data_IF_885696828870
#
_entry.id   IF_885696828870
#
_cell.length_a   1.000
_cell.length_b   1.000
_cell.length_c   1.000
_cell.angle_alpha   90.00
_cell.angle_beta   90.00
_cell.angle_gamma   90.00
#
_symmetry.space_group_name_H-M   'P 1'
#
loop_
_entity.id
_entity.type
_entity.pdbx_description
1 polymer ?
#
# COMPACT_ATOMS: atom_id res chain seq x y z
N UNK A 1 13.40 -13.69 35.03
CA UNK A 1 12.35 -14.92 34.76
C UNK A 1 12.39 -16.12 35.15
N UNK A 2 11.28 -16.45 34.97
CA UNK A 2 11.73 -17.43 35.78
C UNK A 2 11.92 -19.12 35.01
N UNK A 3 12.78 -20.19 35.33
CA UNK A 3 12.66 -21.37 34.47
C UNK A 3 11.46 -21.46 33.52
N UNK A 4 11.74 -21.88 32.45
CA UNK A 4 10.35 -22.70 31.67
C UNK A 4 10.95 -22.18 30.25
N UNK A 5 9.76 -23.26 29.49
CA UNK A 5 9.60 -22.55 27.73
C UNK A 5 8.41 -21.28 27.62
N UNK A 6 9.00 -20.44 26.95
CA UNK A 6 8.26 -19.11 26.90
C UNK A 6 8.07 -19.30 24.97
N UNK A 7 7.13 -19.29 24.78
CA UNK A 7 6.35 -19.38 22.99
C UNK A 7 5.46 -18.28 22.85
N UNK A 8 6.23 -17.99 22.26
CA UNK A 8 5.35 -16.75 21.17
C UNK A 8 4.51 -17.25 19.96
N UNK A 9 2.98 -16.67 20.09
CA UNK A 9 1.97 -17.44 19.23
C UNK A 9 1.95 -17.01 17.88
N UNK A 10 1.48 -16.92 17.41
CA UNK A 10 1.65 -16.20 15.69
C UNK A 10 0.86 -14.78 15.69
N UNK A 11 1.02 -14.21 14.92
CA UNK A 11 0.69 -12.73 14.84
C UNK A 11 -1.07 -12.23 14.50
N UNK A 12 -1.39 -11.90 15.56
CA UNK A 12 -3.05 -12.16 15.15
C UNK A 12 -3.16 -11.14 13.88
N UNK A 13 -2.41 -10.14 13.01
CA UNK A 13 -2.31 -9.38 12.24
C UNK A 13 -1.46 -9.61 11.22
N UNK A 14 -1.27 -10.16 9.88
CA UNK A 14 -0.77 -11.33 9.23
C UNK A 14 0.29 -9.92 8.31
N UNK A 15 0.10 -8.83 7.80
CA UNK A 15 0.87 -8.04 7.85
C UNK A 15 0.95 -6.61 8.67
N UNK A 16 1.78 -6.76 9.00
CA UNK A 16 1.82 -5.16 9.81
C UNK A 16 3.58 -4.50 9.53
N UNK A 17 2.87 -3.11 9.46
CA UNK A 17 3.91 -2.28 8.85
C UNK A 17 3.53 -0.59 8.55
N UNK A 18 4.41 -0.04 8.27
CA UNK A 18 4.33 1.72 8.27
C UNK A 18 4.48 1.75 6.54
N UNK A 19 3.83 3.41 6.49
CA UNK A 19 4.16 3.77 5.08
C UNK A 19 4.71 5.33 5.62
N UNK A 20 6.02 5.19 5.46
CA UNK A 20 7.10 6.22 4.68
C UNK A 20 6.32 7.40 3.41
N UNK A 21 5.34 8.29 4.33
CA UNK A 21 5.17 9.32 3.58
C UNK A 21 5.51 10.66 4.17
N UNK A 22 4.62 11.97 3.29
CA UNK A 22 5.28 13.23 3.77
C UNK A 22 6.29 13.73 3.84
N UNK A 23 7.42 13.10 3.18
CA UNK A 23 9.28 12.62 3.67
C UNK A 23 9.59 14.22 3.60
N UNK A 24 9.10 14.87 2.50
CA UNK A 24 9.71 16.78 2.07
C UNK A 24 9.05 17.36 2.94
N UNK A 25 9.61 18.39 4.07
CA UNK A 25 11.47 18.32 3.24
C UNK A 25 12.44 17.48 4.41
N UNK A 26 11.81 17.12 5.56
CA UNK A 26 12.46 16.39 6.73
C UNK A 26 13.16 15.62 6.64
N UNK A 27 12.90 14.26 6.37
CA UNK A 27 13.35 13.05 5.79
C UNK A 27 14.18 13.06 4.79
N UNK A 28 13.65 13.83 3.72
CA UNK A 28 14.46 13.59 2.58
C UNK A 28 15.82 14.51 2.72
N UNK A 29 15.70 15.33 3.26
CA UNK A 29 16.86 16.45 3.75
C UNK A 29 18.02 15.32 4.71
N UNK A 30 17.24 15.47 5.69
CA UNK A 30 17.89 13.87 6.44
C UNK A 30 18.82 12.75 5.57
N UNK A 31 17.95 11.92 4.85
CA UNK A 31 18.51 10.73 3.92
C UNK A 31 19.47 11.40 3.22
N UNK A 32 18.99 12.22 2.33
CA UNK A 32 19.91 12.76 1.16
C UNK A 32 21.87 13.44 1.88
N UNK A 33 21.59 13.79 3.14
CA UNK A 33 22.63 14.34 3.78
C UNK A 33 23.54 13.30 4.35
N UNK A 34 22.66 12.22 4.75
CA UNK A 34 23.32 11.08 5.89
C UNK A 34 23.83 9.49 4.80
N UNK A 35 22.82 9.58 3.76
CA UNK A 35 23.35 8.04 2.75
C UNK A 35 23.44 8.74 1.58
N UNK A 36 23.37 9.95 0.90
CA UNK A 36 23.18 10.60 0.17
C UNK A 36 22.49 10.45 -0.87
N UNK A 37 20.93 9.41 -0.56
CA UNK A 37 19.62 9.42 -1.09
C UNK A 37 19.15 8.48 -0.01
N UNK A 38 17.78 8.07 -0.63
CA UNK A 38 16.76 7.43 0.28
C UNK A 38 17.12 5.80 -0.52
N UNK A 39 18.28 5.12 -0.54
CA UNK A 39 19.07 4.19 -1.03
C UNK A 39 19.12 3.09 -0.02
N UNK A 40 19.94 2.14 -0.22
CA UNK A 40 19.76 0.79 0.37
C UNK A 40 20.14 0.70 1.91
N UNK A 41 21.58 2.11 1.98
CA UNK A 41 21.90 2.12 2.72
C UNK A 41 21.27 2.84 4.47
N UNK A 42 19.87 3.27 3.72
CA UNK A 42 19.06 4.11 5.01
C UNK A 42 17.75 2.81 4.98
N UNK A 43 17.54 2.43 3.94
CA UNK A 43 16.38 1.19 4.19
C UNK A 43 16.46 -0.19 4.77
N UNK A 44 18.12 -0.18 4.75
CA UNK A 44 18.41 -1.61 5.79
C UNK A 44 18.19 -1.14 7.15
N UNK A 45 18.26 0.04 7.73
CA UNK A 45 18.48 0.70 8.67
C UNK A 45 16.44 0.80 9.18
N UNK A 46 15.11 0.98 8.27
CA UNK A 46 14.31 0.96 8.08
C UNK A 46 13.40 -0.61 8.56
N UNK A 47 14.39 -1.85 7.71
CA UNK A 47 13.67 -3.01 7.97
C UNK A 47 14.12 -3.73 9.17
N UNK A 48 15.60 -3.15 9.48
CA UNK A 48 15.90 -3.26 11.01
C UNK A 48 15.04 -2.94 11.83
N UNK A 49 14.38 -2.17 12.38
CA UNK A 49 13.32 -1.32 13.03
C UNK A 49 12.48 -2.13 12.97
N UNK A 50 11.61 -1.78 11.67
CA UNK A 50 10.51 -2.66 11.16
C UNK A 50 10.62 -4.35 12.21
N UNK A 51 11.43 -5.11 11.81
CA UNK A 51 11.54 -6.83 12.26
C UNK A 51 12.15 -6.67 14.05
N UNK A 52 12.54 -5.62 14.19
CA UNK A 52 12.61 -5.57 15.86
C UNK A 52 11.70 -4.77 16.63
N UNK A 53 10.49 -4.17 15.95
CA UNK A 53 9.46 -3.84 16.37
C UNK A 53 8.03 -5.25 15.92
N UNK A 54 8.68 -6.43 14.94
CA UNK A 54 7.97 -7.64 14.98
C UNK A 54 6.76 -6.93 13.90
N UNK A 55 6.81 -6.13 13.02
CA UNK A 55 6.63 -5.78 11.75
C UNK A 55 7.09 -6.69 10.74
N UNK A 56 6.08 -6.42 9.36
CA UNK A 56 6.96 -7.38 8.27
C UNK A 56 6.42 -6.30 7.03
N UNK A 57 5.83 -5.36 7.05
CA UNK A 57 5.49 -4.84 5.69
C UNK A 57 5.96 -3.24 5.58
N UNK A 58 5.79 -3.00 4.37
CA UNK A 58 6.57 -1.72 3.93
C UNK A 58 5.63 -0.94 3.06
N UNK A 59 5.29 0.39 2.76
CA UNK A 59 5.18 0.90 1.58
C UNK A 59 6.45 2.35 2.17
N UNK A 60 7.38 1.92 1.18
CA UNK A 60 8.58 2.85 0.81
C UNK A 60 8.33 4.56 0.65
N UNK A 61 8.89 5.79 0.58
CA UNK A 61 8.63 6.81 0.29
C UNK A 61 8.78 7.06 -1.33
N UNK A 62 7.53 8.01 -1.65
CA UNK A 62 7.55 8.27 -2.99
C UNK A 62 7.29 8.97 -4.22
N UNK A 63 7.40 10.16 -2.82
CA UNK A 63 6.90 12.02 -3.33
C UNK A 63 8.13 12.35 -4.62
N UNK A 64 9.33 11.84 -4.72
CA UNK A 64 10.23 11.88 -5.44
C UNK A 64 11.30 11.31 -5.61
N UNK A 65 10.93 9.94 -5.12
CA UNK A 65 11.46 8.86 -4.87
C UNK A 65 10.69 7.63 -5.57
N UNK A 66 11.90 6.58 -6.22
CA UNK A 66 11.14 5.45 -6.76
C UNK A 66 11.94 4.33 -6.30
N UNK A 67 11.31 3.76 -5.05
CA UNK A 67 12.36 1.97 -4.15
C UNK A 67 12.76 1.63 -5.10
N UNK A 68 12.33 1.28 -5.92
CA UNK A 68 13.07 -0.08 -6.76
C UNK A 68 14.16 0.69 -7.99
N UNK A 69 13.72 1.47 -8.87
CA UNK A 69 14.62 1.80 -9.53
C UNK A 69 15.66 3.11 -9.21
N UNK A 70 15.51 3.71 -8.04
CA UNK A 70 16.65 4.63 -7.20
C UNK A 70 18.00 3.84 -7.01
N UNK A 71 17.59 2.47 -6.52
CA UNK A 71 18.69 1.23 -6.04
C UNK A 71 18.26 -0.10 -5.81
N UNK A 72 18.17 -0.68 -7.17
CA UNK A 72 17.99 -1.93 -7.28
C UNK A 72 18.19 -2.82 -6.00
N UNK A 73 19.19 -2.50 -5.01
CA UNK A 73 19.35 -3.50 -3.76
C UNK A 73 18.23 -3.29 -2.48
N UNK A 74 17.43 -1.45 -2.68
CA UNK A 74 16.54 -1.39 -1.87
C UNK A 74 15.33 -2.77 -2.12
N UNK A 75 14.65 -3.37 -2.89
CA UNK A 75 13.72 -4.28 -3.39
C UNK A 75 14.47 -5.74 -2.59
N UNK A 76 15.59 -5.88 -3.60
CA UNK A 76 16.57 -7.10 -3.65
C UNK A 76 16.77 -7.08 -1.60
N UNK A 77 17.10 -6.15 -0.98
CA UNK A 77 17.77 -6.49 0.60
C UNK A 77 16.28 -6.10 1.26
N UNK A 78 15.02 -5.63 0.83
CA UNK A 78 13.72 -5.83 1.45
C UNK A 78 13.29 -7.52 1.56
N UNK A 79 13.14 -8.13 0.67
CA UNK A 79 12.76 -9.38 0.26
C UNK A 79 13.80 -10.30 1.34
N UNK A 80 15.41 -10.17 1.30
CA UNK A 80 16.41 -10.70 1.87
C UNK A 80 16.38 -10.46 3.42
N UNK A 81 15.97 -9.80 3.83
CA UNK A 81 15.39 -9.43 5.68
C UNK A 81 14.16 -9.98 6.12
N UNK A 82 13.12 -9.99 4.65
CA UNK A 82 11.74 -10.49 4.89
C UNK A 82 10.59 -9.48 5.24
N UNK A 83 11.24 -8.27 4.55
CA UNK A 83 10.41 -7.35 4.61
C UNK A 83 9.05 -7.58 3.15
N UNK A 84 8.11 -7.76 3.56
CA UNK A 84 7.01 -7.45 2.04
C UNK A 84 7.17 -6.24 2.20
N UNK A 85 7.28 -5.64 0.72
CA UNK A 85 6.97 -4.99 0.11
C UNK A 85 5.10 -4.38 -0.58
N UNK A 86 4.83 -3.66 -0.67
CA UNK A 86 3.73 -2.99 -0.84
C UNK A 86 3.94 -1.18 -1.46
N UNK A 87 2.98 -0.70 -2.42
CA UNK A 87 2.97 0.42 -2.63
C UNK A 87 1.50 0.95 -2.55
N UNK A 88 1.98 2.37 -2.61
CA UNK A 88 0.49 3.13 -1.61
C UNK A 88 -0.80 2.78 -2.87
N UNK A 89 -2.01 3.47 -2.43
CA UNK A 89 -3.03 2.81 -2.93
C UNK A 89 -3.45 3.73 -4.46
N UNK A 90 -2.69 4.38 -5.09
CA UNK A 90 -2.60 4.83 -5.83
C UNK A 90 -1.09 4.55 -6.70
N UNK A 91 -0.79 3.74 -6.47
CA UNK A 91 0.58 3.03 -7.08
C UNK A 91 0.51 1.86 -7.74
N UNK A 92 -0.21 1.55 -8.60
CA UNK A 92 -0.25 0.05 -8.69
C UNK A 92 0.50 -0.59 -9.12
N UNK A 93 0.53 -2.30 -9.71
CA UNK A 93 1.22 -2.97 -10.16
C UNK A 93 2.98 -2.68 -10.22
N UNK A 94 3.33 -2.36 -8.75
CA UNK A 94 4.49 -2.57 -7.92
C UNK A 94 5.17 -1.60 -8.78
N UNK A 95 4.69 -0.03 -9.23
CA UNK A 95 5.00 1.02 -9.74
C UNK A 95 4.98 2.13 -8.89
N UNK A 96 6.52 2.52 -8.72
CA UNK A 96 6.00 4.17 -7.55
C UNK A 96 5.42 5.26 -8.44
N UNK A 97 4.58 6.11 -8.09
CA UNK A 97 4.00 7.29 -8.75
C UNK A 97 5.12 8.40 -9.71
N UNK A 98 6.43 8.16 -9.13
CA UNK A 98 7.46 8.74 -10.08
C UNK A 98 8.22 8.88 -11.54
N UNK A 99 7.64 7.00 -11.22
CA UNK A 99 8.18 6.08 -12.38
C UNK A 99 7.80 6.42 -13.88
N UNK A 100 5.93 7.56 -13.55
CA UNK A 100 5.66 7.55 -14.80
C UNK A 100 5.83 8.67 -15.36
N UNK A 101 6.07 10.04 -14.02
CA UNK A 101 6.76 10.82 -15.06
C UNK A 101 8.34 10.65 -15.33
N UNK A 102 9.17 9.73 -14.90
CA UNK A 102 10.28 9.37 -15.27
C UNK A 102 10.89 8.89 -16.53
N UNK A 103 9.86 7.84 -17.09
CA UNK A 103 9.55 6.94 -18.37
C UNK A 103 9.31 8.26 -19.28
N UNK A 104 9.09 9.64 -18.82
CA UNK A 104 8.82 10.75 -20.14
C UNK A 104 7.56 10.44 -20.39
N UNK A 105 6.44 10.45 -19.64
CA UNK A 105 5.50 10.49 -19.78
C UNK A 105 4.84 11.83 -19.05
N UNK A 106 3.55 12.27 -20.26
CA UNK A 106 3.38 13.68 -19.70
C UNK A 106 2.31 13.74 -18.52
N UNK A 107 2.33 14.98 -17.85
CA UNK A 107 1.16 15.13 -16.79
C UNK A 107 0.00 15.01 -17.40
N UNK A 108 -0.75 14.24 -16.65
CA UNK A 108 -2.29 13.64 -17.06
C UNK A 108 -2.20 12.64 -18.47
N UNK A 109 -1.21 12.28 -18.79
CA UNK A 109 -1.55 10.47 -19.53
C UNK A 109 -1.63 9.58 -18.92
N UNK A 110 -1.94 9.70 -17.65
CA UNK A 110 -2.31 8.73 -16.39
C UNK A 110 -3.93 8.23 -16.72
N UNK A 111 -4.39 8.26 -17.65
CA UNK A 111 -5.71 7.63 -18.21
C UNK A 111 -6.15 6.38 -18.91
N UNK A 112 -6.60 5.34 -18.29
CA UNK A 112 -6.63 4.17 -18.78
C UNK A 112 -7.73 4.04 -19.98
N UNK A 113 -8.82 5.05 -20.15
CA UNK A 113 -9.51 4.82 -21.81
C UNK A 113 -8.97 5.35 -22.36
N UNK A 114 -7.67 6.62 -22.54
CA UNK A 114 -6.86 6.82 -23.77
C UNK A 114 -5.74 5.83 -23.65
N UNK A 115 -4.92 5.54 -22.68
CA UNK A 115 -3.37 5.10 -22.84
C UNK A 115 -3.59 3.92 -22.02
N UNK A 116 -4.56 2.61 -21.94
CA UNK A 116 -4.64 1.17 -21.86
C UNK A 116 -2.88 0.50 -22.42
N UNK A 117 -2.83 0.64 -23.26
CA UNK A 117 -1.55 -0.38 -24.05
C UNK A 117 -0.17 0.01 -23.17
N UNK A 118 -0.46 1.34 -22.87
CA UNK A 118 1.55 2.10 -22.35
C UNK A 118 1.04 2.04 -20.91
N UNK A 119 -0.17 2.05 -20.09
CA UNK A 119 -0.11 1.93 -18.93
C UNK A 119 0.26 0.12 -18.86
N UNK A 120 -0.67 -0.69 -19.27
CA UNK A 120 -0.47 -2.37 -19.10
C UNK A 120 0.96 -2.38 -19.49
N UNK A 121 1.56 -2.19 -20.69
CA UNK A 121 3.36 -2.25 -20.85
C UNK A 121 4.03 -1.55 -18.90
N UNK A 122 3.74 -0.75 -18.76
CA UNK A 122 4.40 0.23 -17.71
C UNK A 122 3.70 -0.83 -16.62
N UNK A 123 2.97 -1.50 -16.63
CA UNK A 123 2.73 -1.99 -15.17
C UNK A 123 3.06 -3.50 -15.20
N UNK A 124 3.22 -3.98 -16.56
CA UNK A 124 4.62 -5.35 -16.87
C UNK A 124 5.86 -5.28 -16.75
N UNK A 125 6.09 -4.09 -16.97
CA UNK A 125 8.11 -3.70 -16.11
C UNK A 125 7.97 -3.97 -14.37
N UNK A 126 6.78 -3.26 -13.82
CA UNK A 126 7.17 -3.48 -12.49
C UNK A 126 7.08 -4.95 -11.86
N UNK A 127 5.82 -5.67 -12.55
CA UNK A 127 6.11 -6.87 -11.87
C UNK A 127 6.77 -7.83 -12.58
N UNK A 128 7.71 -7.70 -13.80
CA UNK A 128 8.73 -8.42 -14.04
C UNK A 128 9.59 -8.05 -13.06
N UNK A 129 10.21 -6.58 -12.54
CA UNK A 129 11.44 -6.26 -11.65
C UNK A 129 11.01 -7.10 -10.86
N UNK A 130 10.02 -7.35 -9.96
CA UNK A 130 9.68 -7.64 -8.61
C UNK A 130 9.63 -8.85 -8.32
N UNK A 131 9.52 -9.92 -9.56
CA UNK A 131 8.91 -11.06 -9.90
C UNK A 131 9.18 -11.74 -8.34
N UNK A 132 10.74 -12.09 -7.97
CA UNK A 132 10.85 -12.68 -7.42
C UNK A 132 11.26 -12.84 -5.86
N UNK A 133 10.25 -11.67 -5.51
CA UNK A 133 10.29 -10.99 -4.19
C UNK A 133 9.03 -11.35 -3.20
N UNK A 134 9.14 -11.56 -2.22
CA UNK A 134 8.13 -11.14 -1.18
C UNK A 134 6.97 -10.07 -1.49
N UNK A 135 5.99 -9.87 -2.24
CA UNK A 135 5.15 -8.56 -2.13
C UNK A 135 3.81 -8.60 -1.85
N UNK A 136 2.84 -7.53 -1.51
CA UNK A 136 1.57 -7.45 -1.75
C UNK A 136 1.15 -6.21 -2.73
N UNK A 137 0.95 -7.00 -4.04
CA UNK A 137 0.53 -6.41 -5.11
C UNK A 137 -0.81 -5.13 -5.11
N UNK A 138 -0.60 -4.06 -5.15
CA UNK A 138 -1.92 -2.92 -5.35
C UNK A 138 -2.33 -2.98 -6.50
N UNK A 139 -3.74 -3.61 -6.46
CA UNK A 139 -4.73 -3.16 -7.89
C UNK A 139 -5.49 -2.31 -8.04
N UNK A 140 -6.61 -1.76 -8.50
CA UNK A 140 -6.94 -0.73 -8.99
C UNK A 140 -6.05 0.71 -9.78
N UNK A 141 -6.85 1.41 -9.68
CA UNK A 141 -6.13 2.43 -10.32
C UNK A 141 -7.23 4.14 -10.08
N UNK A 142 -6.34 5.12 -9.14
CA UNK A 142 -6.88 6.03 -8.95
C UNK A 142 -6.63 7.37 -9.84
N UNK A 143 -6.89 8.54 -10.64
CA UNK A 143 -6.20 9.79 -10.80
C UNK A 143 -4.88 9.59 -10.62
N UNK A 144 -4.07 10.60 -11.42
CA UNK A 144 -2.56 11.04 -10.99
C UNK A 144 -2.68 11.71 -9.90
N UNK A 145 -1.30 10.82 -9.10
CA UNK A 145 -1.04 11.97 -7.81
C UNK A 145 -1.88 12.12 -6.55
N UNK A 146 -2.93 10.91 -6.42
CA UNK A 146 -3.84 11.10 -5.49
C UNK A 146 -5.10 11.28 -5.83
N UNK A 147 -5.24 12.08 -7.40
CA UNK A 147 -6.42 12.61 -7.71
C UNK A 147 -7.83 11.65 -8.08
N UNK A 148 -8.83 11.90 -7.75
CA UNK A 148 -9.82 11.03 -8.30
C UNK A 148 -9.55 10.76 -10.03
N UNK A 149 -10.53 9.72 -10.24
CA UNK A 149 -10.97 9.17 -11.16
C UNK A 149 -12.16 9.93 -12.22
N UNK A 150 -12.77 10.58 -12.94
CA UNK A 150 -13.64 11.22 -13.80
C UNK A 150 -14.51 10.31 -13.27
N UNK A 151 -16.04 10.89 -12.66
CA UNK A 151 -17.00 10.67 -12.35
C UNK A 151 -18.32 9.68 -13.50
N UNK A 152 -18.41 9.89 -14.47
CA UNK A 152 -18.95 9.51 -15.31
C UNK A 152 -18.77 7.76 -15.83
N UNK A 153 -18.12 7.52 -15.60
CA UNK A 153 -17.42 6.33 -16.51
C UNK A 153 -16.34 5.20 -15.34
N UNK A 154 -16.68 5.89 -13.91
CA UNK A 154 -16.02 4.59 -13.21
C UNK A 154 -16.11 3.42 -12.84
N UNK A 155 -16.78 2.62 -12.49
CA UNK A 155 -17.30 1.59 -11.73
C UNK A 155 -16.57 0.66 -13.49
N UNK A 156 -17.51 0.41 -14.28
CA UNK A 156 -16.85 -0.52 -15.51
C UNK A 156 -15.40 -0.15 -15.88
N UNK A 157 -14.91 1.16 -15.92
CA UNK A 157 -14.18 1.21 -16.50
C UNK A 157 -13.00 0.24 -15.10
N UNK A 158 -12.61 0.94 -13.90
CA UNK A 158 -12.33 0.20 -13.02
C UNK A 158 -12.07 -1.32 -12.80
N UNK A 159 -13.52 -2.28 -12.78
CA UNK A 159 -13.63 -3.64 -13.31
C UNK A 159 -12.54 -3.86 -14.81
N UNK A 160 -12.51 -3.25 -15.10
CA UNK A 160 -11.69 -3.47 -16.75
C UNK A 160 -10.33 -3.59 -16.18
N UNK A 161 -9.99 -2.29 -15.78
CA UNK A 161 -8.52 -2.37 -15.12
C UNK A 161 -8.44 -3.57 -14.50
N UNK A 162 -9.25 -3.77 -13.24
CA UNK A 162 -8.79 -4.57 -12.06
C UNK A 162 -9.01 -6.09 -13.21
N UNK A 163 -9.60 -6.56 -14.34
CA UNK A 163 -9.64 -7.71 -14.80
C UNK A 163 -8.43 -7.72 -15.92
N UNK A 164 -7.73 -6.08 -16.29
CA UNK A 164 -6.46 -6.44 -17.22
C UNK A 164 -5.54 -6.60 -16.15
N UNK A 165 -5.38 -5.88 -15.26
CA UNK A 165 -4.06 -6.07 -14.20
C UNK A 165 -4.09 -7.07 -13.25
N UNK A 166 -5.39 -8.10 -13.00
CA UNK A 166 -4.92 -9.32 -12.82
C UNK A 166 -4.80 -10.28 -13.44
N UNK A 167 -5.01 -10.21 -15.15
CA UNK A 167 -4.37 -10.78 -16.09
C UNK A 167 -2.93 -11.09 -16.16
N UNK A 168 -2.09 -9.69 -16.40
CA UNK A 168 -0.99 -9.68 -16.28
C UNK A 168 -0.14 -10.36 -14.61
N UNK A 169 -0.87 -10.15 -13.66
CA UNK A 169 -0.20 -11.18 -12.91
C UNK A 169 -0.44 -12.54 -12.90
N UNK A 170 -1.19 -12.94 -13.51
CA UNK A 170 -2.04 -14.30 -13.53
C UNK A 170 0.18 -15.00 -14.38
N UNK A 171 -0.31 -14.08 -15.73
CA UNK A 171 0.77 -14.41 -16.80
C UNK A 171 2.28 -14.49 -16.14
N UNK A 172 2.75 -13.08 -15.50
CA UNK A 172 3.83 -12.96 -14.68
C UNK A 172 4.28 -13.74 -13.60
N UNK A 173 3.85 -13.69 -12.70
CA UNK A 173 3.92 -14.46 -11.26
C UNK A 173 3.46 -15.70 -11.01
N UNK A 174 2.32 -16.13 -10.87
CA UNK A 174 1.73 -16.53 -10.89
C UNK A 174 0.70 -17.59 -11.70
N UNK A 175 0.38 -18.32 -12.16
CA UNK A 175 -1.06 -18.70 -13.14
C UNK A 175 -2.41 -19.05 -11.90
N UNK A 176 -2.14 -19.68 -11.12
CA UNK A 176 -3.07 -19.34 -9.82
C UNK A 176 -2.85 -18.20 -9.09
N UNK A 177 -3.74 -17.39 -9.77
CA UNK A 177 -3.59 -15.72 -9.31
C UNK A 177 -4.63 -15.63 -7.82
N UNK A 178 -4.83 -16.21 -6.83
CA UNK A 178 -5.94 -16.43 -5.88
C UNK A 178 -4.96 -16.85 -4.95
N UNK A 179 -3.50 -17.11 -5.20
CA UNK A 179 -2.43 -17.54 -4.29
C UNK A 179 -1.64 -16.38 -3.89
N UNK A 180 -1.81 -14.71 -5.13
CA UNK A 180 -0.94 -14.07 -4.90
C UNK A 180 -1.37 -13.08 -4.47
N UNK A 181 -1.03 -12.58 -3.74
CA UNK A 181 -1.43 -11.42 -2.25
C UNK A 181 -1.46 -10.34 -3.55
N UNK A 182 -2.87 -9.56 -3.21
CA UNK A 182 -3.44 -8.25 -3.90
C UNK A 182 -4.18 -7.54 -3.00
N UNK A 183 -4.19 -6.22 -2.85
CA UNK A 183 -4.86 -5.34 -1.83
C UNK A 183 -5.45 -4.27 -2.72
N UNK A 184 -6.58 -3.63 -2.41
CA UNK A 184 -7.25 -2.99 -3.14
C UNK A 184 -8.15 -1.97 -1.90
N UNK A 185 -7.15 -0.50 -2.26
CA UNK A 185 -7.47 0.12 -1.02
C UNK A 185 -8.93 1.32 -1.17
N UNK A 186 -9.93 0.96 -1.17
CA UNK A 186 -11.36 1.60 -1.16
C UNK A 186 -11.11 3.23 -0.24
N UNK A 187 -10.21 3.78 -0.87
CA UNK A 187 -10.28 5.14 -0.32
C UNK A 187 -10.84 6.28 -0.97
N UNK A 188 -11.69 7.11 -0.28
CA UNK A 188 -11.99 8.38 -0.77
C UNK A 188 -13.67 7.67 -1.33
N UNK A 189 -13.28 7.99 -2.74
CA UNK A 189 -14.11 8.18 -3.85
C UNK A 189 -14.58 6.47 -3.80
N UNK A 190 -13.52 5.72 -3.57
CA UNK A 190 -13.27 4.10 -4.05
C UNK A 190 -14.33 3.18 -3.59
N UNK A 191 -14.62 3.81 -2.44
CA UNK A 191 -15.56 3.39 -1.27
C UNK A 191 -17.02 3.61 -1.60
N UNK A 192 -17.31 4.91 -2.11
CA UNK A 192 -18.83 4.72 -2.68
C UNK A 192 -19.04 3.71 -3.93
N UNK A 193 -18.04 3.35 -4.97
CA UNK A 193 -18.36 2.61 -5.73
C UNK A 193 -18.38 1.22 -5.38
N UNK A 194 -18.03 0.85 -4.21
CA UNK A 194 -17.89 -0.19 -3.74
C UNK A 194 -19.19 -0.46 -2.84
N UNK A 195 -19.55 0.33 -2.54
CA UNK A 195 -21.02 0.98 -2.09
C UNK A 195 -21.99 0.58 -2.81
N UNK A 196 -22.18 1.22 -4.21
CA UNK A 196 -23.32 1.22 -5.17
C UNK A 196 -22.85 -0.32 -6.08
N UNK A 197 -22.28 -0.90 -5.59
CA UNK A 197 -22.52 -2.47 -6.48
C UNK A 197 -21.02 -3.18 -7.30
N UNK A 198 -19.79 -2.41 -7.21
CA UNK A 198 -18.65 -2.42 -8.01
C UNK A 198 -18.03 -3.92 -7.25
N UNK A 199 -17.74 -4.66 -7.90
CA UNK A 199 -17.14 -5.83 -7.26
C UNK A 199 -15.81 -6.05 -7.30
N UNK A 200 -15.39 -6.87 -6.16
CA UNK A 200 -13.69 -7.36 -5.73
C UNK A 200 -13.63 -8.26 -5.81
N UNK A 201 -12.55 -9.17 -6.65
CA UNK A 201 -12.60 -10.72 -6.32
C UNK A 201 -12.06 -11.29 -5.60
N UNK A 202 -12.72 -12.31 -4.91
CA UNK A 202 -13.03 -12.87 -3.36
C UNK A 202 -11.31 -12.70 -2.74
N UNK A 203 -10.29 -13.44 -3.27
CA UNK A 203 -8.80 -13.04 -2.97
C UNK A 203 -8.11 -12.01 -2.49
N UNK A 204 -8.88 -10.59 -2.85
CA UNK A 204 -7.84 -9.39 -3.47
C UNK A 204 -8.45 -9.37 -1.80
N UNK A 205 -7.56 -8.40 -0.93
CA UNK A 205 -7.54 -7.65 0.61
C UNK A 205 -8.18 -6.49 -0.02
N UNK A 206 -9.47 -5.96 0.76
CA UNK A 206 -10.02 -5.01 1.07
C UNK A 206 -9.49 -4.14 1.79
N UNK A 207 -8.65 -3.62 1.63
CA UNK A 207 -8.03 -2.09 2.58
C UNK A 207 -9.37 -0.99 3.13
N UNK A 208 -9.59 -1.10 3.77
CA UNK A 208 -10.12 0.31 4.82
C UNK A 208 -9.81 1.33 4.86
N UNK A 209 -9.83 2.90 4.98
CA UNK A 209 -9.04 3.43 5.51
C UNK A 209 -9.27 4.40 6.37
N UNK A 210 -9.16 5.39 7.32
CA UNK A 210 -9.24 6.10 8.14
C UNK A 210 -9.64 7.62 7.67
N UNK A 211 -9.96 8.10 8.11
CA UNK A 211 -10.69 9.58 7.60
C UNK A 211 -9.07 10.49 7.35
N UNK A 212 -8.12 9.77 7.31
CA UNK A 212 -6.75 10.52 7.58
C UNK A 212 -6.53 11.29 8.59
N UNK A 213 -7.55 11.29 9.70
CA UNK A 213 -7.54 12.11 11.07
C UNK A 213 -7.35 10.97 12.16
N UNK A 214 -7.03 9.59 11.98
CA UNK A 214 -6.79 8.42 12.63
C UNK A 214 -8.44 8.16 13.09
N UNK A 215 -9.82 8.42 12.18
CA UNK A 215 -10.87 7.49 12.74
C UNK A 215 -11.53 7.06 11.35
N UNK A 216 -11.61 5.32 11.60
CA UNK A 216 -11.64 4.53 10.60
C UNK A 216 -13.16 4.72 10.33
N UNK A 217 -13.16 4.69 8.69
CA UNK A 217 -14.03 5.32 8.24
C UNK A 217 -15.35 4.05 7.91
N UNK A 218 -15.03 2.76 7.73
CA UNK A 218 -15.43 1.62 7.32
C UNK A 218 -15.52 0.44 7.73
N UNK A 219 -15.85 -0.40 8.62
CA UNK A 219 -15.05 -2.17 8.60
C UNK A 219 -15.91 -3.10 7.99
N UNK A 220 -15.28 -4.09 8.56
CA UNK A 220 -16.13 -5.15 7.15
C UNK A 220 -17.57 -5.65 7.73
N UNK A 221 -18.45 -5.80 6.78
CA UNK A 221 -19.98 -6.55 7.27
C UNK A 221 -19.26 -7.81 8.04
N UNK A 222 -20.58 -8.54 8.25
CA UNK A 222 -20.70 -10.02 8.20
C UNK A 222 -20.76 -10.74 7.22
N UNK A 223 -21.13 -10.45 6.30
CA UNK A 223 -20.33 -10.85 4.57
C UNK A 223 -19.45 -10.87 3.73
N UNK A 224 -18.33 -9.90 4.48
CA UNK A 224 -17.69 -9.34 3.99
C UNK A 224 -16.25 -10.04 5.01
N UNK A 225 -16.56 -10.08 5.84
CA UNK A 225 -15.58 -10.74 7.01
C UNK A 225 -15.18 -12.17 6.63
N UNK A 226 -16.10 -13.12 5.39
CA UNK A 226 -15.85 -14.33 4.90
C UNK A 226 -15.30 -13.99 3.60
N UNK A 227 -14.89 -13.22 3.16
CA UNK A 227 -13.72 -13.27 1.93
C UNK A 227 -12.82 -14.19 2.21
N UNK A 228 -12.17 -14.40 1.75
CA UNK A 228 -10.77 -15.03 1.54
C UNK A 228 -9.94 -14.02 1.59
N UNK A 229 -9.44 -13.76 0.93
CA UNK A 229 -8.60 -11.87 0.75
C UNK A 229 -8.49 -11.19 2.70
N UNK A 230 -9.81 -11.17 3.16
CA UNK A 230 -10.20 -10.54 4.21
C UNK A 230 -10.18 -9.00 4.15
N UNK A 231 -9.79 -8.35 5.21
CA UNK A 231 -9.59 -6.74 5.14
C UNK A 231 -8.62 -6.62 6.15
N UNK A 232 -8.39 -5.30 5.65
CA UNK A 232 -7.01 -4.25 6.67
C UNK A 232 -7.34 -3.06 6.63
N UNK A 233 -6.62 -2.26 7.51
CA UNK A 233 -6.22 -0.68 7.72
C UNK A 233 -5.31 -0.34 7.19
N UNK A 234 -5.50 1.09 6.66
CA UNK A 234 -4.64 2.04 6.41
C UNK A 234 -5.02 3.24 7.15
N UNK A 235 -4.12 3.40 8.65
CA UNK A 235 -4.52 4.38 9.23
C UNK A 235 -3.16 6.18 9.51
N UNK A 236 -3.86 6.86 9.67
CA UNK A 236 -2.68 7.94 9.81
C UNK A 236 -2.37 8.57 11.01
N UNK A 237 -1.18 9.17 11.41
CA UNK A 237 -0.21 9.79 12.27
C UNK A 237 0.32 10.99 11.78
N UNK A 238 0.34 11.06 10.25
CA UNK A 238 0.70 12.46 9.40
C UNK A 238 -0.50 12.34 8.71
N UNK A 239 -0.21 13.60 8.26
CA UNK A 239 -0.93 13.89 7.05
C UNK A 239 -0.79 15.27 6.03
N UNK A 240 -0.77 15.24 4.83
CA UNK A 240 -1.11 16.69 3.93
C UNK A 240 -2.08 16.08 3.46
N UNK A 241 -2.85 17.44 3.66
CA UNK A 241 -4.72 17.63 2.96
C UNK A 241 -5.45 18.22 3.71
N UNK A 242 -6.85 18.35 3.65
CA UNK A 242 -7.66 18.83 3.83
C UNK A 242 -8.26 18.46 5.59
N UNK A 243 -8.47 19.58 6.54
CA UNK A 243 -8.69 21.29 6.47
C UNK A 243 -7.34 21.80 6.18
N UNK A 244 -6.02 20.79 7.08
CA UNK A 244 -4.93 21.18 7.52
C UNK A 244 -4.41 19.77 7.57
N UNK A 245 -2.69 20.05 7.00
CA UNK A 245 -1.75 19.09 7.08
C UNK A 245 -1.17 19.07 8.61
N UNK A 246 -1.13 18.10 9.39
CA UNK A 246 -0.31 17.76 10.42
C UNK A 246 1.17 16.84 10.32
N UNK A 247 2.10 17.54 10.23
CA UNK A 247 3.28 17.01 9.44
C UNK A 247 4.77 16.77 10.68
N UNK A 248 4.17 17.68 12.15
CA UNK A 248 5.27 17.94 12.43
C UNK A 248 5.90 17.25 13.77
N UNK A 249 4.83 17.24 14.34
CA UNK A 249 5.22 16.45 15.89
C UNK A 249 4.03 15.35 16.21
N UNK A 250 3.73 14.86 17.56
CA UNK A 250 3.25 13.36 17.38
C UNK A 250 1.56 14.04 18.26
N UNK A 251 0.75 14.16 17.10
CA UNK A 251 -0.85 14.75 17.56
C UNK A 251 -1.47 13.83 18.07
N UNK A 252 -0.91 11.95 17.88
CA UNK A 252 -2.24 11.19 17.88
C UNK A 252 -2.36 10.39 19.34
N UNK A 253 -3.33 10.75 20.54
CA UNK A 253 -2.75 9.57 21.51
C UNK A 253 -3.35 8.32 21.47
N UNK A 254 -2.02 7.67 22.10
CA UNK A 254 -2.07 5.96 22.71
C UNK A 254 -4.13 5.79 22.41
N UNK A 255 -4.91 6.17 23.55
CA UNK A 255 -6.18 5.43 23.68
C UNK A 255 -7.01 5.87 22.26
N UNK A 256 -6.79 7.10 21.54
CA UNK A 256 -7.57 6.81 20.41
C UNK A 256 -7.09 6.05 19.19
N UNK A 257 -6.04 5.78 19.46
CA UNK A 257 -5.13 4.77 18.76
C UNK A 257 -6.04 2.73 18.92
N UNK A 258 -5.76 2.93 20.47
CA UNK A 258 -6.54 1.65 20.68
C UNK A 258 -7.74 1.23 20.23
N UNK A 259 -8.90 2.51 20.65
CA UNK A 259 -10.06 2.63 20.40
C UNK A 259 -10.00 2.29 18.57
N UNK A 260 -9.81 2.78 18.50
CA UNK A 260 -9.73 2.48 16.77
C UNK A 260 -9.63 1.31 16.03
N UNK A 261 -8.07 1.06 16.57
CA UNK A 261 -7.95 -0.59 16.31
C UNK A 261 -8.29 -1.83 17.12
N UNK A 262 -8.78 -1.46 17.90
CA UNK A 262 -9.61 -2.53 18.63
C UNK A 262 -10.86 -2.78 18.45
N UNK A 263 -11.43 -1.66 17.88
CA UNK A 263 -12.68 -1.56 16.45
C UNK A 263 -12.44 -3.10 15.12
N UNK A 264 -11.33 -2.49 14.89
CA UNK A 264 -10.82 -2.91 13.79
C UNK A 264 -10.63 -4.61 13.73
N UNK A 265 -9.80 -4.77 14.97
CA UNK A 265 -9.78 -6.10 15.42
C UNK A 265 -10.85 -6.84 15.23
N UNK A 266 -11.86 -6.10 16.35
CA UNK A 266 -13.11 -7.10 16.72
C UNK A 266 -13.92 -7.16 15.30
N UNK A 267 -13.75 -6.19 14.36
CA UNK A 267 -14.60 -6.59 13.13
C UNK A 267 -13.84 -7.36 11.99
N UNK A 268 -12.84 -8.00 12.12
CA UNK A 268 -11.96 -9.09 11.06
C UNK A 268 -11.36 -8.12 10.56
N UNK A 269 -10.79 -7.59 10.81
CA UNK A 269 -9.84 -6.52 9.44
C UNK A 269 -8.70 -6.68 9.84
N UNK A 270 -8.00 -8.18 9.75
CA UNK A 270 -6.83 -8.51 10.55
C UNK A 270 -5.49 -9.13 9.78
N UNK A 271 -6.03 -8.70 8.05
CA UNK A 271 -4.88 -9.06 7.10
C UNK A 271 -4.02 -8.29 7.10
N UNK A 272 -4.06 -6.87 6.97
CA UNK A 272 -3.31 -5.70 6.59
C UNK A 272 -3.50 -4.67 7.68
N UNK A 273 -2.68 -4.96 8.48
CA UNK A 273 -2.70 -2.92 9.09
C UNK A 273 -1.09 -2.40 8.10
N UNK A 274 -1.37 -0.95 7.91
CA UNK A 274 -0.22 -0.56 7.51
C UNK A 274 -0.77 1.22 8.35
N UNK A 275 0.46 2.09 8.64
CA UNK A 275 0.19 3.36 9.35
C UNK A 275 1.27 4.11 8.83
N UNK A 276 0.66 6.19 8.31
CA UNK A 276 1.39 6.58 7.62
C UNK A 276 2.09 7.54 8.68
N UNK A 277 3.47 7.11 8.74
CA UNK A 277 4.32 7.82 9.97
C UNK A 277 5.18 9.03 9.37
#
# INVERSE_FOLDING_TARGET
MKPGRYVQRPPAVKYRGIFINDEGPCLMTWARTKYGDLNHRMYTNVFELILRLKGNYLWPAMWDNSFATDDPLNAKLADEYGIVVGTSHHEPMMRAWKEWERAGNRKGSWDYSKNAEKLRAFWTEGLQRTKDYEKVTTVGMRGDGDEPMTETESIALLERIVGDQRRLIGEIINPNISEVPQVWALYKEVQGYYERGMRVPDDVTLLWCDDNWGNIRRLPTDGERKRKGGAGIYYHLDYVGGPRNYKWLNTVPLPKIWEQMNLAWHYGADRLWIVNV
#
